data_IF_604529202639
#
_entry.id   IF_604529202639
#
_cell.length_a   1.000
_cell.length_b   1.000
_cell.length_c   1.000
_cell.angle_alpha   90.00
_cell.angle_beta   90.00
_cell.angle_gamma   90.00
#
_symmetry.space_group_name_H-M   'P 1'
#
loop_
_entity.id
_entity.type
_entity.pdbx_description
1 polymer ?
#
# COMPACT_ATOMS: atom_id res chain seq x y z
N UNK A 1 19.87 -5.73 28.09
CA UNK A 1 19.19 -5.53 27.19
C UNK A 1 19.85 -6.34 25.61
N UNK A 2 19.23 -7.20 25.13
CA UNK A 2 19.81 -8.20 24.12
C UNK A 2 19.95 -7.54 22.70
N UNK A 3 20.58 -6.82 22.18
CA UNK A 3 19.76 -6.37 20.54
C UNK A 3 19.46 -8.29 19.66
N UNK A 4 18.45 -8.54 19.32
CA UNK A 4 18.16 -9.09 18.23
C UNK A 4 19.43 -9.81 17.47
N UNK A 5 19.96 -10.82 17.45
CA UNK A 5 21.35 -11.31 16.39
C UNK A 5 20.91 -10.24 14.72
N UNK A 6 22.09 -10.25 14.57
CA UNK A 6 21.57 -9.63 12.67
C UNK A 6 21.06 -11.04 12.28
N UNK A 7 20.21 -10.40 11.06
CA UNK A 7 19.55 -11.39 10.51
C UNK A 7 20.38 -12.83 9.55
N UNK A 8 21.74 -11.85 9.85
CA UNK A 8 23.01 -13.06 9.07
C UNK A 8 23.20 -14.30 9.96
N UNK A 9 22.80 -14.21 11.16
CA UNK A 9 22.59 -15.03 12.30
C UNK A 9 21.00 -16.52 12.28
N UNK A 10 20.21 -15.93 11.23
CA UNK A 10 18.95 -16.84 11.46
C UNK A 10 19.27 -17.90 10.18
N UNK A 11 19.55 -19.20 10.78
CA UNK A 11 19.71 -20.30 10.07
C UNK A 11 19.09 -20.59 8.35
N UNK A 12 18.89 -19.95 7.40
CA UNK A 12 18.47 -19.77 6.15
C UNK A 12 18.29 -21.69 5.91
N UNK A 13 17.14 -21.96 6.15
CA UNK A 13 16.83 -23.66 5.85
C UNK A 13 16.66 -23.12 4.12
N UNK A 14 16.66 -21.90 3.45
CA UNK A 14 16.10 -22.05 1.64
C UNK A 14 16.98 -22.13 1.04
N UNK A 15 17.14 -22.97 -0.12
CA UNK A 15 18.52 -23.03 -0.31
C UNK A 15 18.25 -21.94 -2.06
N UNK A 16 17.34 -21.67 -1.78
CA UNK A 16 17.21 -20.25 -3.03
C UNK A 16 18.01 -18.97 -2.71
N UNK A 17 18.65 -18.69 -1.53
CA UNK A 17 19.88 -18.02 -1.13
C UNK A 17 21.72 -18.25 -1.35
N UNK A 18 21.30 -18.63 -2.11
CA UNK A 18 22.47 -19.48 -2.83
C UNK A 18 24.04 -18.25 -3.70
N UNK A 19 23.20 -17.76 -3.92
CA UNK A 19 24.02 -16.50 -4.78
C UNK A 19 24.09 -15.45 -4.59
N UNK A 20 25.58 -14.70 -4.85
CA UNK A 20 25.87 -13.18 -5.05
C UNK A 20 24.66 -12.08 -4.99
N UNK A 21 24.51 -12.37 -6.38
CA UNK A 21 23.44 -11.24 -6.25
C UNK A 21 21.42 -11.47 -5.58
N UNK A 22 21.46 -13.01 -5.13
CA UNK A 22 20.48 -12.93 -4.52
C UNK A 22 20.87 -12.23 -2.87
N UNK A 23 22.39 -12.43 -2.32
CA UNK A 23 22.68 -11.72 -1.21
C UNK A 23 22.46 -10.27 -1.03
N UNK A 24 23.16 -9.49 -2.39
CA UNK A 24 22.82 -8.31 -2.98
C UNK A 24 21.33 -7.70 -3.26
N UNK A 25 20.41 -8.26 -3.28
CA UNK A 25 18.93 -8.45 -3.80
C UNK A 25 18.28 -8.32 -1.74
N UNK A 26 18.89 -9.32 -1.55
CA UNK A 26 18.20 -9.14 0.24
C UNK A 26 18.60 -7.59 0.92
N UNK A 27 19.88 -7.28 0.43
CA UNK A 27 20.89 -5.98 1.23
C UNK A 27 20.16 -4.68 0.63
N UNK A 28 19.08 -5.17 -0.54
CA UNK A 28 18.38 -4.23 -1.42
C UNK A 28 17.14 -3.89 -0.99
N UNK A 29 16.77 -4.83 -0.47
CA UNK A 29 15.05 -5.03 -0.03
C UNK A 29 15.56 -4.27 1.45
N UNK A 30 16.49 -4.61 2.19
CA UNK A 30 16.59 -3.79 3.88
C UNK A 30 16.82 -2.58 3.59
N UNK A 31 17.35 -2.05 2.67
CA UNK A 31 18.47 -0.63 2.60
C UNK A 31 18.02 0.17 1.67
N UNK A 32 17.11 -0.30 0.57
CA UNK A 32 16.36 0.40 -0.08
C UNK A 32 14.80 0.07 -0.01
N UNK A 33 14.06 -0.80 -0.20
CA UNK A 33 12.82 -1.02 0.09
C UNK A 33 12.68 -0.30 1.69
N UNK A 34 13.80 -0.99 2.44
CA UNK A 34 13.43 -0.62 3.79
C UNK A 34 13.04 0.56 4.17
N UNK A 35 13.33 1.41 3.32
CA UNK A 35 13.33 3.45 3.51
C UNK A 35 11.68 3.54 3.18
N UNK A 36 10.93 2.90 2.48
CA UNK A 36 9.64 3.16 2.32
C UNK A 36 8.90 3.20 3.94
N UNK A 37 9.62 2.55 4.63
CA UNK A 37 8.98 2.62 6.19
C UNK A 37 9.74 4.10 6.67
N UNK A 38 9.36 4.61 7.50
CA UNK A 38 10.06 5.68 8.33
C UNK A 38 10.76 5.46 9.72
N UNK A 39 10.07 3.83 10.06
CA UNK A 39 11.19 3.08 10.83
C UNK A 39 12.39 2.44 10.68
N UNK A 40 12.81 2.27 11.62
CA UNK A 40 13.65 0.96 11.72
C UNK A 40 14.05 0.07 11.41
N UNK A 41 14.22 -0.77 9.89
CA UNK A 41 13.85 -2.05 9.39
C UNK A 41 13.36 -2.76 10.26
N UNK A 42 13.97 -3.59 11.28
CA UNK A 42 13.31 -4.47 12.26
C UNK A 42 11.81 -4.70 12.27
N UNK A 43 11.84 -3.51 13.18
CA UNK A 43 10.60 -2.76 13.25
C UNK A 43 9.15 -2.49 12.30
N UNK A 44 9.57 -2.33 11.37
CA UNK A 44 9.23 -1.96 9.76
C UNK A 44 8.18 -3.73 9.44
N UNK A 45 6.77 -3.26 8.97
CA UNK A 45 6.08 -3.65 8.24
C UNK A 45 7.33 -4.82 6.97
N UNK A 46 8.16 -4.23 6.62
CA UNK A 46 9.11 -5.04 5.53
C UNK A 46 9.72 -5.76 6.34
N UNK A 47 9.84 -5.38 7.35
CA UNK A 47 10.91 -6.99 8.11
C UNK A 47 9.52 -7.92 8.35
N UNK A 48 8.24 -7.80 8.88
CA UNK A 48 7.44 -8.98 9.17
C UNK A 48 7.47 -9.75 7.40
N UNK A 49 7.28 -9.03 6.25
CA UNK A 49 7.29 -9.64 4.86
C UNK A 49 8.56 -10.10 4.87
N UNK A 50 9.51 -10.23 5.59
CA UNK A 50 11.39 -10.82 5.07
C UNK A 50 10.96 -11.89 5.97
N UNK A 51 10.31 -11.88 6.88
CA UNK A 51 9.96 -13.18 7.93
C UNK A 51 9.10 -14.01 7.06
N UNK A 52 7.99 -13.64 6.61
CA UNK A 52 7.13 -14.26 5.57
C UNK A 52 7.84 -15.12 4.59
N UNK A 53 9.11 -14.43 3.80
CA UNK A 53 9.86 -14.77 2.69
C UNK A 53 10.72 -15.62 3.41
N UNK A 54 11.35 -15.75 4.58
CA UNK A 54 12.66 -16.32 4.98
C UNK A 54 11.18 -18.70 5.31
N UNK A 55 10.03 -18.11 5.37
CA UNK A 55 9.59 -18.98 5.81
C UNK A 55 8.76 -19.91 4.47
N UNK A 56 8.61 -19.07 3.35
CA UNK A 56 7.76 -19.30 2.26
C UNK A 56 8.74 -19.78 0.75
N UNK A 57 9.09 -20.39 0.01
CA UNK A 57 9.87 -19.98 -0.91
C UNK A 57 9.02 -19.45 -2.22
N UNK A 58 7.95 -19.43 -2.39
CA UNK A 58 7.04 -18.93 -3.20
C UNK A 58 7.38 -17.23 -3.03
N UNK A 59 7.26 -16.95 -1.77
CA UNK A 59 7.68 -15.46 -1.00
C UNK A 59 8.62 -14.74 -1.49
N UNK A 60 9.86 -15.67 -0.96
CA UNK A 60 11.01 -15.27 -1.32
C UNK A 60 11.44 -14.99 -2.72
N UNK A 61 10.99 -16.14 -3.72
CA UNK A 61 11.19 -16.54 -4.90
C UNK A 61 10.93 -14.73 -5.84
N UNK A 62 9.68 -14.53 -5.00
CA UNK A 62 9.03 -13.13 -5.44
C UNK A 62 9.62 -12.15 -5.33
N UNK A 63 10.14 -12.08 -3.65
CA UNK A 63 11.12 -10.72 -3.07
C UNK A 63 12.15 -10.76 -3.88
N UNK A 64 12.85 -11.38 -4.38
CA UNK A 64 14.29 -11.55 -5.21
C UNK A 64 13.75 -11.27 -6.40
N UNK A 65 13.11 -11.56 -7.18
CA UNK A 65 12.90 -11.18 -8.26
C UNK A 65 11.97 -9.86 -8.84
N UNK A 66 11.85 -9.01 -7.25
CA UNK A 66 11.31 -7.45 -7.13
C UNK A 66 12.51 -6.89 -7.38
N UNK A 67 13.48 -7.12 -6.20
CA UNK A 67 14.25 -6.30 -5.41
C UNK A 67 15.96 -6.65 -7.07
N UNK A 68 15.71 -7.82 -7.46
CA UNK A 68 16.85 -7.49 -8.76
C UNK A 68 15.80 -6.95 -9.98
N UNK A 69 14.62 -6.97 -10.06
CA UNK A 69 14.23 -6.32 -11.41
C UNK A 69 14.21 -4.40 -11.38
N UNK A 70 14.17 -4.19 -9.88
CA UNK A 70 14.56 -2.52 -9.71
C UNK A 70 15.88 -2.44 -9.73
N UNK A 71 16.88 -3.27 -9.17
CA UNK A 71 17.94 -3.14 -9.16
C UNK A 71 19.24 -2.67 -11.13
N UNK A 72 18.10 -3.66 -11.48
CA UNK A 72 18.65 -3.87 -12.97
C UNK A 72 18.19 -2.45 -13.62
N UNK A 73 17.32 -2.28 -13.58
CA UNK A 73 16.56 -0.69 -13.87
C UNK A 73 17.43 0.49 -13.93
N UNK A 74 17.91 0.63 -12.58
CA UNK A 74 18.83 1.76 -11.97
C UNK A 74 20.24 1.23 -12.85
N UNK A 75 20.66 0.46 -12.96
CA UNK A 75 22.02 0.23 -13.22
C UNK A 75 21.60 -0.16 -14.71
N UNK A 76 20.78 -0.42 -15.87
CA UNK A 76 20.79 -1.12 -17.28
C UNK A 76 21.64 -2.26 -17.05
N UNK A 77 21.32 -3.25 -16.66
CA UNK A 77 21.98 -4.92 -16.36
C UNK A 77 21.08 -5.96 -16.85
N UNK A 78 21.48 -6.54 -18.29
CA UNK A 78 20.50 -7.33 -18.39
C UNK A 78 20.95 -8.50 -18.19
N UNK A 79 21.90 -8.53 -17.08
CA UNK A 79 22.46 -9.81 -16.50
C UNK A 79 21.39 -10.57 -15.06
N UNK A 80 21.33 -9.20 -14.18
CA UNK A 80 20.59 -9.05 -13.46
C UNK A 80 19.26 -8.92 -13.66
N UNK A 81 18.34 -8.34 -14.91
CA UNK A 81 17.04 -8.70 -15.35
C UNK A 81 16.90 -10.37 -15.76
N UNK A 82 17.64 -10.92 -16.09
CA UNK A 82 17.73 -12.48 -16.73
C UNK A 82 17.09 -13.26 -15.21
N UNK A 83 18.03 -12.82 -13.95
CA UNK A 83 17.76 -13.55 -12.48
C UNK A 83 16.60 -13.12 -12.60
N UNK A 84 16.46 -11.67 -12.38
CA UNK A 84 14.63 -11.04 -11.87
C UNK A 84 13.85 -12.33 -12.40
N UNK A 85 13.96 -13.00 -13.98
CA UNK A 85 12.95 -13.48 -14.73
C UNK A 85 12.63 -14.95 -14.50
N UNK A 86 14.18 -15.43 -14.11
CA UNK A 86 14.06 -16.58 -13.79
C UNK A 86 13.50 -16.89 -11.82
N UNK A 87 14.06 -16.07 -11.30
CA UNK A 87 13.18 -16.07 -10.01
C UNK A 87 11.37 -15.89 -10.12
N UNK A 88 11.19 -15.25 -11.14
CA UNK A 88 9.94 -14.51 -11.10
C UNK A 88 9.28 -15.87 -11.56
N UNK A 89 9.58 -16.75 -12.68
CA UNK A 89 9.24 -17.61 -13.42
C UNK A 89 9.26 -19.08 -12.00
N UNK A 90 9.71 -19.03 -11.52
CA UNK A 90 9.55 -20.26 -10.42
C UNK A 90 8.46 -19.63 -8.90
N UNK A 91 8.74 -18.30 -9.15
CA UNK A 91 7.82 -18.03 -7.90
C UNK A 91 5.89 -17.67 -8.63
N UNK A 92 6.33 -17.67 -9.56
CA UNK A 92 4.68 -17.29 -10.24
C UNK A 92 4.49 -19.15 -9.86
N UNK A 93 4.86 -19.62 -11.04
CA UNK A 93 4.77 -21.60 -11.10
C UNK A 93 4.38 -21.50 -9.43
N UNK A 94 5.00 -21.87 -8.29
CA UNK A 94 5.03 -21.90 -7.01
C UNK A 94 3.60 -21.47 -6.49
N UNK A 95 3.20 -20.31 -6.99
CA UNK A 95 1.74 -19.25 -6.05
C UNK A 95 0.75 -20.05 -6.97
N UNK A 96 0.81 -20.42 -8.54
CA UNK A 96 0.08 -20.84 -8.90
C UNK A 96 -0.30 -22.46 -8.46
N UNK A 97 0.88 -23.47 -8.38
CA UNK A 97 0.24 -24.16 -7.66
C UNK A 97 -0.02 -24.32 -5.97
N UNK A 98 0.14 -23.12 -5.29
CA UNK A 98 -0.25 -23.24 -4.44
C UNK A 98 -1.71 -22.67 -3.81
N UNK A 99 -2.10 -22.18 -5.24
CA UNK A 99 -3.55 -21.71 -4.98
C UNK A 99 -4.55 -22.50 -4.81
N UNK A 100 -4.36 -23.90 -4.58
CA UNK A 100 -5.47 -25.11 -5.12
C UNK A 100 -5.48 -25.64 -3.11
N UNK A 101 -4.37 -25.31 -2.24
CA UNK A 101 -4.26 -25.64 -1.14
C UNK A 101 -5.48 -25.43 -0.16
N UNK A 102 -5.73 -26.64 0.84
CA UNK A 102 -6.59 -26.84 1.73
C UNK A 102 -6.73 -25.84 2.23
N UNK A 103 -5.85 -24.85 2.93
CA UNK A 103 -5.60 -23.80 3.73
C UNK A 103 -4.81 -22.66 2.95
N UNK A 104 -5.56 -21.30 3.32
CA UNK A 104 -4.96 -20.05 2.44
C UNK A 104 -4.01 -19.26 3.93
N UNK A 105 -3.09 -18.57 3.15
CA UNK A 105 -2.37 -17.89 4.38
C UNK A 105 -2.84 -16.37 3.58
N UNK A 106 -3.84 -16.02 4.03
CA UNK A 106 -4.12 -14.41 3.05
C UNK A 106 -3.05 -13.40 3.30
N UNK A 107 -2.59 -13.46 4.74
CA UNK A 107 -1.22 -11.85 4.79
C UNK A 107 -0.16 -12.54 3.46
N UNK A 108 -0.16 -13.75 3.61
CA UNK A 108 0.77 -14.48 2.72
C UNK A 108 0.73 -14.38 1.03
N UNK A 109 -0.40 -14.53 1.01
CA UNK A 109 -1.40 -14.20 -0.66
C UNK A 109 -1.09 -12.61 -0.89
N UNK A 110 -1.34 -11.88 0.25
CA UNK A 110 -1.05 -10.66 -0.23
C UNK A 110 -0.10 -10.04 -0.05
N UNK A 111 1.18 -10.45 0.12
CA UNK A 111 2.67 -10.22 0.22
C UNK A 111 2.99 -10.73 -1.56
N UNK A 112 2.53 -11.90 -1.87
CA UNK A 112 3.11 -12.12 -3.05
C UNK A 112 1.94 -11.51 -4.55
N UNK A 113 1.18 -11.21 -4.28
CA UNK A 113 0.38 -9.95 -4.83
C UNK A 113 1.40 -8.78 -4.99
N UNK A 114 1.45 -8.53 -4.06
CA UNK A 114 2.43 -6.86 -3.79
C UNK A 114 3.90 -6.93 -4.34
N UNK A 115 4.39 -8.25 -4.41
CA UNK A 115 5.72 -8.11 -5.57
C UNK A 115 5.39 -8.67 -6.54
N UNK A 116 4.44 -9.19 -6.95
CA UNK A 116 3.73 -9.02 -8.66
C UNK A 116 3.44 -7.32 -9.32
N UNK A 117 3.25 -6.95 -8.38
CA UNK A 117 2.82 -5.66 -8.90
C UNK A 117 4.43 -4.62 -8.53
N UNK A 118 4.84 -4.80 -7.90
CA UNK A 118 6.46 -4.17 -7.83
C UNK A 118 7.31 -4.89 -8.90
N UNK A 119 7.34 -6.03 -9.64
CA UNK A 119 7.61 -6.57 -10.67
C UNK A 119 7.42 -5.84 -12.06
N UNK A 120 6.20 -6.11 -11.93
CA UNK A 120 5.18 -4.99 -13.34
C UNK A 120 5.89 -3.72 -13.83
N UNK A 121 5.42 -2.83 -12.48
CA UNK A 121 6.06 -2.18 -12.13
C UNK A 121 7.65 -1.51 -12.63
N UNK A 122 8.40 -2.62 -12.51
CA UNK A 122 9.68 -2.90 -13.12
C UNK A 122 10.16 -2.59 -14.53
N UNK A 123 9.44 -3.81 -15.17
CA UNK A 123 9.43 -3.56 -16.42
C UNK A 123 7.82 -3.80 -17.46
N UNK A 124 7.86 -2.17 -16.83
CA UNK A 124 6.89 -1.43 -17.02
C UNK A 124 6.24 -1.35 -19.39
N UNK A 125 6.12 -2.43 -19.38
CA UNK A 125 5.50 -2.56 -21.04
C UNK A 125 3.82 -3.33 -21.13
N UNK A 126 3.74 -2.73 -22.44
CA UNK A 126 2.23 -3.12 -22.95
C UNK A 126 1.94 -4.61 -22.31
N UNK A 127 2.64 -5.77 -21.73
CA UNK A 127 2.48 -6.90 -21.05
C UNK A 127 2.32 -6.79 -20.03
N UNK A 128 3.15 -6.13 -19.24
CA UNK A 128 2.83 -5.63 -17.96
C UNK A 128 1.80 -5.18 -17.33
N UNK A 129 1.32 -4.13 -18.48
CA UNK A 129 0.44 -3.55 -17.84
C UNK A 129 -0.91 -4.02 -17.92
N UNK A 130 -1.02 -4.95 -19.24
CA UNK A 130 -2.40 -5.98 -19.17
C UNK A 130 -2.21 -7.08 -18.21
N UNK A 131 -0.66 -7.62 -17.60
CA UNK A 131 -0.68 -8.34 -16.47
C UNK A 131 -1.40 -7.65 -15.03
N UNK A 132 -0.60 -6.48 -14.63
CA UNK A 132 -1.30 -5.47 -13.76
C UNK A 132 -2.85 -5.12 -13.62
N UNK A 133 -3.52 -5.33 -14.67
CA UNK A 133 -4.81 -5.06 -14.46
C UNK A 133 -5.57 -6.52 -14.30
N UNK A 134 -5.22 -7.56 -14.57
CA UNK A 134 -5.27 -8.87 -14.34
C UNK A 134 -5.08 -8.99 -13.51
N UNK A 135 -4.02 -9.31 -12.56
CA UNK A 135 -3.94 -9.07 -11.15
C UNK A 135 -4.65 -8.20 -10.21
N UNK A 136 -4.90 -6.86 -10.70
CA UNK A 136 -5.72 -5.96 -10.18
C UNK A 136 -7.25 -6.46 -10.05
N UNK A 137 -8.10 -7.03 -11.26
CA UNK A 137 -9.39 -8.07 -10.57
C UNK A 137 -8.87 -9.25 -9.88
N UNK A 138 -8.04 -10.06 -10.15
CA UNK A 138 -7.59 -11.33 -9.44
C UNK A 138 -7.83 -10.97 -7.88
N UNK A 139 -7.19 -9.66 -7.11
CA UNK A 139 -7.26 -9.58 -6.00
C UNK A 139 -8.46 -9.00 -5.71
N UNK A 140 -9.03 -8.51 -6.43
CA UNK A 140 -10.56 -8.40 -5.98
C UNK A 140 -11.46 -9.29 -6.33
N UNK A 141 -10.97 -10.11 -6.84
CA UNK A 141 -11.78 -11.38 -6.67
C UNK A 141 -11.62 -12.39 -5.43
N UNK A 142 -10.07 -12.47 -5.26
CA UNK A 142 -9.95 -12.77 -3.84
C UNK A 142 -10.28 -12.18 -2.72
N UNK A 143 -10.33 -11.49 -2.47
CA UNK A 143 -11.34 -10.44 -1.48
C UNK A 143 -12.44 -11.05 -1.01
N UNK A 144 -13.22 -10.97 -2.07
CA UNK A 144 -14.59 -11.48 -2.53
C UNK A 144 -14.92 -13.09 -1.98
N UNK A 145 -13.68 -13.80 -2.93
CA UNK A 145 -14.31 -14.78 -2.94
C UNK A 145 -14.16 -15.51 -1.45
N UNK A 146 -13.13 -14.87 -0.17
CA UNK A 146 -12.77 -15.11 1.05
C UNK A 146 -13.15 -14.53 1.96
N UNK A 147 -14.19 -13.31 1.67
CA UNK A 147 -15.12 -12.61 2.52
C UNK A 147 -14.13 -12.06 3.37
N UNK A 148 -12.66 -11.53 3.10
CA UNK A 148 -12.01 -10.80 3.95
C UNK A 148 -12.50 -9.51 4.49
N UNK A 149 -13.46 -8.75 3.81
CA UNK A 149 -14.03 -7.80 4.66
C UNK A 149 -14.93 -7.78 5.44
N UNK A 150 -15.66 -8.78 5.37
CA UNK A 150 -16.58 -9.48 6.59
C UNK A 150 -15.54 -9.84 7.89
N UNK A 151 -13.96 -10.43 7.93
CA UNK A 151 -13.51 -11.16 8.48
C UNK A 151 -12.79 -10.02 9.26
N UNK A 152 -12.51 -8.75 8.27
CA UNK A 152 -11.61 -7.74 9.17
C UNK A 152 -12.99 -6.57 10.32
N UNK A 153 -13.98 -7.01 9.78
CA UNK A 153 -15.11 -6.37 10.43
C UNK A 153 -15.55 -7.07 11.70
N UNK A 154 -15.89 -8.32 11.41
CA UNK A 154 -16.01 -9.21 12.70
C UNK A 154 -15.38 -8.38 13.89
N UNK A 155 -15.45 -7.92 14.87
CA UNK A 155 -15.63 -7.86 16.22
C UNK A 155 -15.13 -9.47 17.27
N UNK A 156 -14.13 -9.32 17.60
CA UNK A 156 -13.49 -10.46 18.63
C UNK A 156 -14.74 -10.97 19.22
N UNK A 157 -15.41 -11.67 18.69
CA UNK A 157 -16.74 -12.28 19.49
C UNK A 157 -16.39 -13.36 20.19
N UNK A 158 -15.71 -13.33 21.14
CA UNK A 158 -15.13 -14.11 22.42
C UNK A 158 -17.00 -14.65 22.40
N UNK A 159 -17.33 -15.94 21.66
CA UNK A 159 -18.70 -16.71 22.85
C UNK A 159 -19.76 -16.27 22.61
N UNK A 160 -20.50 -17.21 20.92
CA UNK A 160 -22.20 -17.31 20.81
C UNK A 160 -22.45 -18.31 19.99
N UNK A 161 -23.29 -19.03 20.29
CA UNK A 161 -23.71 -20.39 19.01
C UNK A 161 -24.96 -19.57 18.32
N UNK A 162 -24.95 -19.20 17.24
CA UNK A 162 -26.20 -19.11 16.09
C UNK A 162 -25.27 -17.86 15.15
N UNK A 163 -25.83 -18.05 13.79
CA UNK A 163 -26.68 -18.42 13.07
C UNK A 163 -27.16 -18.42 11.72
N UNK A 164 -26.99 -18.98 10.88
CA UNK A 164 -27.31 -18.51 9.43
C UNK A 164 -26.96 -17.33 8.37
N UNK A 165 -25.57 -18.00 7.46
CA UNK A 165 -25.89 -17.29 6.15
C UNK A 165 -25.19 -18.40 5.34
N UNK A 166 -25.54 -18.45 4.45
CA UNK A 166 -25.35 -20.08 3.61
C UNK A 166 -23.93 -19.18 2.59
N UNK A 167 -22.97 -18.39 3.48
CA UNK A 167 -21.79 -18.75 2.47
C UNK A 167 -20.75 -19.63 3.02
N UNK A 168 -20.12 -20.91 2.10
CA UNK A 168 -18.96 -21.30 2.50
C UNK A 168 -17.84 -20.81 3.68
N UNK A 169 -18.26 -20.88 5.04
CA UNK A 169 -18.09 -20.44 6.03
C UNK A 169 -16.12 -20.56 6.06
N UNK A 170 -15.05 -20.31 6.06
CA UNK A 170 -14.25 -20.52 6.38
C UNK A 170 -13.94 -19.84 7.84
N UNK A 171 -14.13 -20.89 8.66
CA UNK A 171 -14.67 -20.84 10.23
C UNK A 171 -13.31 -20.59 11.09
N UNK A 172 -12.30 -19.54 10.64
CA UNK A 172 -11.61 -18.82 11.82
C UNK A 172 -11.08 -17.47 11.85
N UNK A 173 -12.15 -16.76 13.11
CA UNK A 173 -12.10 -15.28 12.84
C UNK A 173 -10.08 -15.31 13.01
N UNK A 174 -10.07 -14.33 11.98
CA UNK A 174 -8.28 -14.19 12.07
C UNK A 174 -7.79 -13.67 13.69
N UNK A 175 -6.58 -14.49 13.87
CA UNK A 175 -6.07 -13.60 15.49
C UNK A 175 -5.89 -11.98 14.80
N UNK A 176 -5.88 -11.54 16.17
CA UNK A 176 -5.77 -10.22 16.06
C UNK A 176 -4.27 -9.47 15.51
N UNK A 177 -3.25 -10.37 15.98
CA UNK A 177 -2.33 -9.99 15.03
C UNK A 177 -1.73 -10.01 13.64
N UNK A 178 -2.77 -11.29 12.89
CA UNK A 178 -3.15 -11.04 11.60
C UNK A 178 -3.93 -10.35 10.87
N UNK A 179 -5.23 -9.62 11.33
CA UNK A 179 -6.09 -8.98 11.63
C UNK A 179 -5.68 -7.31 11.06
N UNK A 180 -4.86 -6.94 12.51
CA UNK A 180 -3.91 -5.75 11.45
C UNK A 180 -3.13 -5.60 10.54
N UNK A 181 -1.92 -6.62 10.67
CA UNK A 181 -0.73 -6.42 9.62
C UNK A 181 -1.79 -6.83 8.07
N UNK A 182 -2.80 -8.02 8.01
CA UNK A 182 -3.53 -7.92 6.86
C UNK A 182 -4.37 -6.91 6.20
N UNK A 183 -4.99 -5.93 7.19
CA UNK A 183 -5.43 -4.63 6.72
C UNK A 183 -4.73 -3.74 6.42
N UNK A 184 -3.69 -3.59 6.90
CA UNK A 184 -2.34 -2.58 6.79
C UNK A 184 -1.94 -2.88 5.47
N UNK A 185 -1.61 -4.35 5.06
CA UNK A 185 -1.60 -4.56 4.00
C UNK A 185 -2.00 -4.49 2.63
N UNK A 186 -3.32 -4.74 3.17
CA UNK A 186 -4.60 -4.09 1.99
C UNK A 186 -4.71 -2.82 1.38
N UNK A 187 -4.77 -2.16 2.34
CA UNK A 187 -4.39 -1.03 2.19
C UNK A 187 -3.34 0.00 1.25
N UNK A 188 -2.15 -0.71 1.54
CA UNK A 188 -0.86 -0.61 0.79
C UNK A 188 -1.47 -1.24 -0.58
N UNK A 189 -1.53 -2.62 -0.54
CA UNK A 189 -1.98 -2.83 -1.97
C UNK A 189 -2.68 -2.38 -2.71
N UNK A 190 -4.39 -1.62 -2.69
CA UNK A 190 -5.20 -0.81 -2.87
C UNK A 190 -4.73 0.69 -3.12
N UNK A 191 -3.75 1.05 -2.43
CA UNK A 191 -3.08 2.39 -3.15
C UNK A 191 -2.40 1.81 -4.22
N UNK A 192 -1.61 1.15 -4.05
CA UNK A 192 -0.75 1.11 -5.63
C UNK A 192 -1.43 0.39 -6.40
N UNK A 193 -2.70 0.13 -6.30
CA UNK A 193 -3.39 -0.32 -7.35
C UNK A 193 -4.83 0.75 -7.89
N UNK A 194 -4.70 1.48 -7.06
CA UNK A 194 -5.25 3.46 -7.08
C UNK A 194 -4.05 3.65 -7.93
N UNK A 195 -2.72 4.30 -8.11
CA UNK A 195 -1.81 4.26 -8.81
C UNK A 195 -2.18 3.65 -9.68
N UNK A 196 -1.65 2.26 -10.49
CA UNK A 196 -1.84 2.03 -11.35
C UNK A 196 -2.82 1.88 -12.26
N UNK A 197 -4.50 2.84 -11.64
CA UNK A 197 -5.44 2.63 -12.62
C UNK A 197 -4.77 4.28 -13.55
N UNK A 198 -4.30 5.17 -13.02
CA UNK A 198 -3.60 6.31 -14.03
C UNK A 198 -2.90 5.72 -15.46
N UNK A 199 -2.85 4.73 -15.69
CA UNK A 199 -2.16 4.16 -16.25
C UNK A 199 -3.05 2.63 -17.04
N UNK A 200 -4.15 2.57 -16.71
CA UNK A 200 -5.49 1.85 -17.11
C UNK A 200 -5.15 0.76 -16.76
N UNK A 201 -4.27 0.17 -15.87
CA UNK A 201 -3.67 -0.56 -15.43
C UNK A 201 -4.50 -1.50 -14.19
N UNK A 202 -4.74 -1.14 -13.79
CA UNK A 202 -5.31 -1.41 -11.64
C UNK A 202 -6.99 -0.58 -11.47
N UNK A 203 -6.93 -0.40 -10.88
CA UNK A 203 -8.55 0.00 -10.04
C UNK A 203 -9.42 -0.97 -9.65
N UNK A 204 -9.58 -2.06 -10.04
CA UNK A 204 -10.61 -3.08 -9.17
C UNK A 204 -10.42 -3.48 -8.00
N UNK A 205 -9.07 -3.54 -7.44
CA UNK A 205 -8.99 -3.73 -5.39
C UNK A 205 -9.20 -2.69 -5.15
N UNK A 206 -8.66 -1.27 -5.86
CA UNK A 206 -8.84 -0.26 -5.25
C UNK A 206 -10.34 -0.01 -4.69
N UNK A 207 -11.25 0.03 -5.91
CA UNK A 207 -12.83 0.47 -6.60
C UNK A 207 -13.64 -0.47 -5.20
N UNK A 208 -12.75 -1.77 -4.77
CA UNK A 208 -13.45 -2.91 -3.94
C UNK A 208 -13.15 -2.15 -2.22
N UNK A 209 -12.17 -1.91 -1.98
CA UNK A 209 -11.56 -1.02 -0.72
C UNK A 209 -11.42 0.40 -0.44
N UNK A 210 -11.28 0.77 -0.90
CA UNK A 210 -11.24 2.62 -0.96
C UNK A 210 -12.83 3.23 -1.23
N UNK A 211 -13.90 2.60 -0.68
CA UNK A 211 -15.18 3.15 -1.17
C UNK A 211 -15.66 3.82 0.14
N UNK A 212 -15.97 4.92 0.25
CA UNK A 212 -16.60 6.22 1.28
C UNK A 212 -17.72 5.27 2.05
N UNK A 213 -17.13 4.82 3.48
CA UNK A 213 -18.49 3.98 4.27
C UNK A 213 -17.37 3.05 5.43
N UNK A 214 -18.38 2.79 6.28
CA UNK A 214 -18.24 1.74 7.38
C UNK A 214 -17.14 0.73 7.10
N UNK A 215 -17.40 0.29 5.88
CA UNK A 215 -15.99 -0.93 5.66
C UNK A 215 -14.66 -0.24 5.28
N UNK A 216 -14.48 0.82 4.86
CA UNK A 216 -12.83 1.27 4.05
C UNK A 216 -12.56 1.64 5.90
N UNK A 217 -13.68 2.51 6.67
CA UNK A 217 -13.45 2.77 7.99
C UNK A 217 -12.95 2.09 8.73
N UNK A 218 -13.37 0.55 9.03
CA UNK A 218 -12.63 -0.86 9.75
C UNK A 218 -11.73 -1.02 9.45
N UNK A 219 -11.31 -0.76 7.62
CA UNK A 219 -10.12 -1.32 7.50
C UNK A 219 -9.31 -1.11 7.95
N UNK A 220 -9.39 0.85 7.72
CA UNK A 220 -8.46 1.53 8.62
C UNK A 220 -7.92 1.38 10.24
N UNK A 221 -9.17 1.36 10.97
CA UNK A 221 -9.02 1.29 12.63
C UNK A 221 -8.49 0.08 12.39
N UNK A 222 -8.75 -1.01 12.03
CA UNK A 222 -7.84 -2.39 12.15
C UNK A 222 -6.42 -2.27 11.85
N UNK A 223 -6.04 -1.69 10.78
CA UNK A 223 -4.78 -0.96 10.03
C UNK A 223 -3.92 -0.83 11.29
N UNK A 224 -4.40 -0.04 12.04
CA UNK A 224 -3.38 0.62 13.52
C UNK A 224 -3.06 0.15 14.25
N UNK A 225 -3.26 -1.05 14.47
CA UNK A 225 -2.72 -2.39 15.09
C UNK A 225 -1.81 -3.48 14.04
N UNK A 226 -1.05 -2.83 12.81
CA UNK A 226 -0.18 -3.46 12.39
C UNK A 226 1.00 -4.04 13.11
N UNK A 227 1.58 -3.54 14.12
CA UNK A 227 2.42 -3.58 15.04
C UNK A 227 1.92 -5.05 15.76
N UNK A 228 0.87 -5.48 15.88
CA UNK A 228 0.76 -6.59 16.44
C UNK A 228 1.23 -7.69 16.22
N UNK A 229 1.99 -8.23 15.31
CA UNK A 229 3.11 -9.02 14.72
C UNK A 229 4.29 -9.40 15.30
N UNK A 230 4.55 -8.16 15.96
CA UNK A 230 6.25 -8.25 16.78
C UNK A 230 5.47 -8.63 18.49
N UNK A 231 4.26 -8.64 18.72
CA UNK A 231 4.06 -9.20 20.09
C UNK A 231 5.02 -8.49 21.22
N UNK A 232 4.77 -8.86 22.80
CA UNK A 232 5.59 -7.90 23.05
C UNK A 232 6.90 -7.46 23.48
N UNK A 233 7.64 -7.71 22.17
CA UNK A 233 8.98 -7.47 22.12
C UNK A 233 8.95 -6.20 21.16
N UNK A 234 8.15 -5.38 20.87
CA UNK A 234 7.67 -4.48 20.36
C UNK A 234 8.01 -3.64 20.99
N UNK A 235 9.02 -2.49 20.97
CA UNK A 235 9.66 -1.18 21.44
C UNK A 235 8.37 -0.31 21.85
N UNK A 236 8.47 0.22 23.29
CA UNK A 236 7.57 1.26 23.65
C UNK A 236 7.83 2.75 22.67
N UNK A 237 9.25 2.93 22.36
CA UNK A 237 9.31 4.12 21.39
C UNK A 237 8.72 4.32 19.89
N UNK A 238 8.91 2.81 19.39
CA UNK A 238 8.39 2.28 18.04
C UNK A 238 6.47 2.17 18.44
N UNK A 239 5.77 2.45 19.34
CA UNK A 239 4.61 2.57 19.14
C UNK A 239 4.25 3.79 19.86
N UNK A 240 4.96 4.94 20.31
CA UNK A 240 4.85 5.95 20.71
C UNK A 240 4.77 6.86 19.58
N UNK A 241 5.65 6.57 18.62
CA UNK A 241 5.89 6.88 17.08
C UNK A 241 4.21 6.47 16.20
N UNK A 242 4.19 4.89 16.05
CA UNK A 242 3.07 4.93 15.91
C UNK A 242 1.58 5.87 16.12
N UNK A 243 1.15 5.46 16.97
CA UNK A 243 0.22 6.71 17.67
C UNK A 243 0.49 8.25 16.99
N UNK A 244 1.73 8.89 17.18
CA UNK A 244 1.84 10.35 16.76
C UNK A 244 1.81 10.16 15.30
N UNK A 245 2.21 9.06 13.96
CA UNK A 245 1.74 9.05 12.70
C UNK A 245 0.90 8.55 12.61
N UNK A 246 -0.25 8.18 13.11
CA UNK A 246 -2.05 8.03 13.58
C UNK A 246 -2.79 8.92 12.50
N UNK A 247 -2.44 9.98 12.73
CA UNK A 247 -3.33 11.23 12.40
C UNK A 247 -2.78 11.58 11.05
N UNK A 248 -1.99 11.66 10.71
CA UNK A 248 -1.13 12.19 9.28
C UNK A 248 -1.85 10.58 8.40
N UNK A 249 -1.64 9.43 8.64
CA UNK A 249 -2.28 8.69 7.86
C UNK A 249 -3.54 8.38 7.70
N UNK A 250 -4.63 9.18 8.68
CA UNK A 250 -5.85 9.08 8.19
C UNK A 250 -6.23 10.07 7.39
N UNK A 251 -5.17 11.26 7.57
CA UNK A 251 -5.21 12.20 6.04
C UNK A 251 -5.47 11.83 5.05
N UNK A 252 -3.64 10.58 4.97
CA UNK A 252 -3.57 9.82 3.79
C UNK A 252 -4.83 8.87 3.15
N UNK A 253 -5.29 7.88 4.13
CA UNK A 253 -6.22 7.89 3.87
C UNK A 253 -7.56 8.00 3.40
N UNK A 254 -7.97 9.79 3.87
CA UNK A 254 -9.25 9.99 2.97
C UNK A 254 -8.43 10.81 2.31
N UNK A 255 -7.33 11.66 1.59
CA UNK A 255 -6.87 11.64 0.11
C UNK A 255 -7.36 10.71 -0.56
N UNK A 256 -6.58 9.40 -0.63
CA UNK A 256 -6.67 7.97 -1.30
C UNK A 256 -8.29 8.31 -1.62
N UNK A 257 -9.23 8.14 -1.04
CA UNK A 257 -10.97 7.76 -0.73
C UNK A 257 -10.89 8.83 -1.54
N UNK A 258 -10.73 10.19 -1.55
CA UNK A 258 -11.51 11.75 -2.44
C UNK A 258 -10.82 10.76 -4.18
N UNK A 259 -9.55 10.49 -3.95
CA UNK A 259 -8.54 10.05 -5.41
C UNK A 259 -9.53 8.67 -6.27
N UNK A 260 -9.94 7.89 -5.33
CA UNK A 260 -10.53 6.84 -5.70
C UNK A 260 -12.22 7.15 -5.96
N UNK A 261 -12.72 8.02 -5.56
CA UNK A 261 -14.03 9.16 -5.77
C UNK A 261 -14.05 9.46 -7.47
N UNK A 262 -12.73 10.51 -7.76
CA UNK A 262 -12.93 10.99 -9.10
C UNK A 262 -12.13 9.82 -9.71
N UNK A 263 -11.65 8.66 -9.66
CA UNK A 263 -11.40 8.01 -10.66
C UNK A 263 -13.14 7.22 -10.94
N UNK A 264 -13.53 6.52 -9.42
CA UNK A 264 -14.77 6.15 -10.14
C UNK A 264 -15.88 6.78 -10.67
N UNK A 265 -15.95 8.26 -10.46
CA UNK A 265 -16.73 8.87 -11.39
C UNK A 265 -16.46 8.49 -12.90
N UNK A 266 -15.38 9.34 -13.38
CA UNK A 266 -15.14 9.00 -14.73
C UNK A 266 -15.33 7.18 -15.02
N UNK A 267 -14.84 6.53 -14.26
CA UNK A 267 -15.18 4.91 -14.91
C UNK A 267 -17.15 4.92 -15.26
N UNK A 268 -17.86 5.25 -14.39
CA UNK A 268 -19.08 5.32 -14.20
C UNK A 268 -19.71 6.06 -15.81
N UNK A 269 -19.16 7.49 -15.77
CA UNK A 269 -19.76 8.29 -16.87
C UNK A 269 -18.56 9.65 -16.86
N UNK A 270 -18.70 10.86 -17.50
CA UNK A 270 -18.50 11.40 -17.37
C UNK A 270 -18.84 12.42 -16.41
N UNK A 271 -17.89 12.82 -15.61
CA UNK A 271 -18.32 13.67 -14.11
C UNK A 271 -19.00 14.81 -14.15
N UNK A 272 -20.18 15.01 -13.47
CA UNK A 272 -20.70 16.49 -13.74
C UNK A 272 -19.96 17.64 -13.25
N UNK A 273 -20.05 18.71 -13.28
CA UNK A 273 -19.20 20.14 -12.32
C UNK A 273 -19.55 19.91 -11.26
N UNK A 274 -21.11 19.31 -10.28
CA UNK A 274 -21.18 19.29 -9.16
C UNK A 274 -20.53 17.77 -8.48
N UNK A 275 -20.22 16.92 -8.88
CA UNK A 275 -19.73 15.70 -8.26
C UNK A 275 -18.17 16.38 -8.27
N UNK A 276 -17.54 16.63 -9.22
CA UNK A 276 -16.40 17.08 -9.03
C UNK A 276 -16.01 18.20 -7.45
N UNK A 277 -16.96 19.07 -7.61
CA UNK A 277 -17.21 20.20 -6.54
C UNK A 277 -17.12 19.45 -5.36
N UNK A 278 -17.79 18.61 -5.10
CA UNK A 278 -18.58 17.96 -3.90
C UNK A 278 -17.57 17.01 -3.46
N UNK A 279 -16.73 16.60 -4.32
CA UNK A 279 -15.28 16.18 -4.05
C UNK A 279 -14.11 17.21 -3.74
N UNK A 280 -14.58 18.63 -4.49
CA UNK A 280 -13.35 19.35 -3.62
C UNK A 280 -13.70 20.20 -2.58
N UNK A 281 -14.72 19.91 -2.15
CA UNK A 281 -15.40 20.88 -1.29
C UNK A 281 -14.77 19.58 0.00
N UNK A 282 -14.95 18.36 -0.26
CA UNK A 282 -14.30 17.38 0.61
C UNK A 282 -13.10 17.25 0.48
N UNK A 283 -12.53 17.91 -0.01
CA UNK A 283 -10.92 18.10 0.08
C UNK A 283 -10.68 19.49 0.83
N UNK A 284 -11.40 20.12 0.63
CA UNK A 284 -11.12 21.34 1.87
C UNK A 284 -11.41 21.36 3.20
N UNK A 285 -12.55 20.60 3.38
CA UNK A 285 -13.06 20.27 4.71
C UNK A 285 -11.46 19.33 5.26
N UNK A 286 -11.50 18.37 4.57
CA UNK A 286 -10.05 17.82 5.21
C UNK A 286 -9.02 18.64 5.53
N UNK A 287 -8.52 19.25 4.39
CA UNK A 287 -7.53 20.53 4.54
C UNK A 287 -7.71 21.24 5.93
N UNK A 288 -8.86 21.20 6.49
CA UNK A 288 -9.21 22.23 7.51
C UNK A 288 -9.23 21.89 8.18
N UNK A 289 -9.78 20.15 8.42
CA UNK A 289 -9.47 19.16 10.19
C UNK A 289 -8.63 18.73 10.26
N UNK A 290 -7.44 18.77 9.36
CA UNK A 290 -6.30 18.32 9.29
C UNK A 290 -4.89 19.87 8.98
N UNK A 291 -5.50 20.82 9.60
CA UNK A 291 -5.03 22.18 9.22
C UNK A 291 -3.55 22.18 10.72
N UNK A 292 -3.36 21.21 11.37
CA UNK A 292 -2.14 21.43 11.82
C UNK A 292 -1.15 19.99 11.31
N UNK A 293 -1.52 19.25 11.09
CA UNK A 293 -0.73 18.89 10.04
C UNK A 293 -0.49 19.45 9.16
N UNK A 294 -0.83 20.20 7.99
CA UNK A 294 0.15 20.98 6.86
C UNK A 294 0.67 21.97 7.87
N UNK A 295 0.68 22.79 8.82
CA UNK A 295 1.53 23.46 9.76
C UNK A 295 2.78 22.92 9.89
N UNK A 296 2.80 21.09 10.65
CA UNK A 296 3.38 20.68 10.38
C UNK A 296 4.93 20.53 10.11
N UNK A 297 4.13 20.29 8.39
CA UNK A 297 4.88 19.63 7.26
C UNK A 297 5.76 21.04 6.71
N UNK A 298 5.26 22.24 7.45
CA UNK A 298 5.50 23.59 7.02
C UNK A 298 6.96 23.74 7.92
N UNK A 299 6.71 23.27 9.06
CA UNK A 299 7.85 23.90 9.85
C UNK A 299 9.47 22.97 9.54
N UNK A 300 10.30 23.85 9.79
CA UNK A 300 11.45 23.26 10.00
C UNK A 300 11.54 22.43 11.35
N UNK A 301 12.16 21.49 11.63
CA UNK A 301 12.59 20.74 13.15
C UNK A 301 13.30 19.54 12.48
N UNK A 302 14.25 19.80 13.32
CA UNK A 302 15.00 18.46 13.56
C UNK A 302 14.69 17.12 14.62
N UNK A 303 13.64 17.64 15.06
CA UNK A 303 12.75 16.54 16.41
C UNK A 303 11.71 15.68 15.61
N UNK A 304 12.25 14.74 15.73
CA UNK A 304 10.82 13.89 15.14
C UNK A 304 11.00 12.96 13.69
N UNK A 305 12.27 13.02 13.45
CA UNK A 305 11.98 13.05 12.23
C UNK A 305 11.17 11.66 11.24
N UNK A 306 10.62 10.55 11.50
CA UNK A 306 9.99 10.04 11.52
C UNK A 306 8.93 9.99 11.20
N UNK A 307 8.37 10.95 11.88
CA UNK A 307 6.65 11.64 11.97
C UNK A 307 6.86 12.97 11.05
N UNK A 308 7.58 13.61 11.21
CA UNK A 308 8.05 14.68 10.09
C UNK A 308 8.37 14.27 8.67
N UNK A 309 8.72 13.04 8.14
CA UNK A 309 9.20 12.35 6.49
C UNK A 309 7.31 11.60 6.75
N UNK A 310 6.91 11.13 7.59
CA UNK A 310 5.23 10.68 7.24
C UNK A 310 4.24 12.07 6.73
N UNK A 311 3.85 13.47 7.77
CA UNK A 311 3.78 14.13 7.49
C UNK A 311 3.80 15.01 5.95
N UNK A 312 5.06 14.96 5.82
CA UNK A 312 5.37 15.80 4.51
C UNK A 312 5.24 14.93 3.19
N UNK A 313 5.60 13.57 3.37
CA UNK A 313 4.94 12.22 2.05
C UNK A 313 3.59 12.74 1.98
N UNK A 314 2.47 12.34 3.56
CA UNK A 314 1.41 12.39 3.05
C UNK A 314 0.72 14.19 3.07
N UNK A 315 0.96 15.26 2.97
CA UNK A 315 0.90 16.61 2.61
C UNK A 315 1.58 16.66 0.86
N UNK A 316 2.65 15.92 0.50
CA UNK A 316 2.50 16.34 -1.03
C UNK A 316 1.50 15.41 -1.57
N UNK A 317 1.15 13.96 -1.20
CA UNK A 317 -0.13 12.80 -1.41
C UNK A 317 -1.32 14.07 -1.27
N UNK A 318 -1.59 14.43 -0.55
CA UNK A 318 -3.43 15.28 -0.86
C UNK A 318 -2.95 16.75 -1.96
N UNK A 319 -1.79 17.22 -1.66
CA UNK A 319 -1.60 18.10 -2.24
C UNK A 319 -1.58 17.68 -4.18
N UNK A 320 -1.26 16.49 -4.69
CA UNK A 320 -1.46 16.02 -5.81
C UNK A 320 -2.60 15.64 -6.29
N UNK A 321 -3.65 15.08 -5.41
CA UNK A 321 -4.80 14.90 -5.26
C UNK A 321 -5.55 15.83 -5.91
N UNK A 322 -5.47 17.27 -4.50
CA UNK A 322 -5.85 17.92 -5.11
C UNK A 322 -5.98 18.91 -6.33
N UNK A 323 -4.68 18.91 -6.77
CA UNK A 323 -4.12 18.72 -7.99
C UNK A 323 -5.14 18.16 -9.40
N UNK A 324 -5.23 17.34 -9.06
CA UNK A 324 -5.82 16.41 -9.90
C UNK A 324 -7.35 16.59 -9.93
N UNK A 325 -7.68 16.88 -8.97
CA UNK A 325 -9.35 17.29 -8.78
C UNK A 325 -9.83 18.65 -9.48
N UNK A 326 -8.94 19.79 -9.40
CA UNK A 326 -8.70 21.05 -10.18
C UNK A 326 -8.32 20.62 -11.50
N UNK A 327 -7.63 19.88 -12.04
CA UNK A 327 -7.45 19.47 -13.30
C UNK A 327 -8.63 19.05 -14.16
N UNK A 328 -9.25 17.96 -13.04
CA UNK A 328 -10.74 17.26 -14.18
C UNK A 328 -11.98 18.26 -13.77
N UNK A 329 -11.78 19.04 -12.56
CA UNK A 329 -12.66 20.71 -12.56
C UNK A 329 -12.37 21.48 -13.91
N UNK A 330 -11.57 21.65 -13.99
CA UNK A 330 -10.95 22.68 -15.12
C UNK A 330 -10.64 21.80 -16.65
N UNK A 331 -11.68 20.74 -16.80
CA UNK A 331 -11.95 19.97 -18.02
C UNK A 331 -13.27 19.95 -18.22
N UNK A 332 -13.95 20.26 -16.94
CA UNK A 332 -15.49 20.25 -17.41
C UNK A 332 -15.76 21.25 -18.28
N UNK A 333 -16.44 21.47 -19.38
CA UNK A 333 -16.91 22.96 -20.20
C UNK A 333 -17.86 23.65 -19.75
N UNK A 334 -18.78 23.44 -18.18
CA UNK A 334 -19.44 24.22 -17.65
C UNK A 334 -18.38 24.77 -16.72
N UNK A 335 -17.25 24.60 -16.81
CA UNK A 335 -16.40 25.06 -15.64
C UNK A 335 -15.08 25.63 -16.79
N UNK A 336 -14.74 25.53 -17.94
CA UNK A 336 -14.09 25.74 -18.68
C UNK A 336 -13.89 27.23 -19.05
N UNK A 337 -13.31 28.21 -18.40
CA UNK A 337 -13.23 29.67 -18.84
C UNK A 337 -13.49 30.45 -16.95
N UNK A 338 -13.83 29.52 -16.11
CA UNK A 338 -13.93 30.34 -14.45
C UNK A 338 -12.41 30.01 -14.17
N UNK A 339 -11.83 31.79 -13.99
CA UNK A 339 -10.93 32.68 -13.41
C UNK A 339 -10.43 32.14 -12.56
N UNK A 340 -11.40 31.52 -11.55
CA UNK A 340 -11.45 31.25 -10.08
C UNK A 340 -10.56 29.59 -9.98
N UNK A 341 -11.12 28.58 -10.85
CA UNK A 341 -10.90 27.75 -10.90
C UNK A 341 -9.41 27.32 -11.60
N UNK A 342 -8.83 28.25 -12.25
CA UNK A 342 -7.82 27.95 -13.20
C UNK A 342 -6.46 28.65 -12.17
N UNK A 343 -6.89 30.03 -11.38
CA UNK A 343 -5.86 30.39 -10.04
C UNK A 343 -6.00 29.49 -9.30
N UNK A 344 -7.16 28.81 -8.78
CA UNK A 344 -6.21 28.07 -7.57
C UNK A 344 -5.63 26.73 -7.93
N UNK A 345 -5.92 26.07 -9.12
CA UNK A 345 -5.37 24.82 -10.34
C UNK A 345 -3.29 25.62 -9.96
N UNK A 346 -3.36 26.36 -9.90
CA UNK A 346 -1.95 27.21 -10.43
C UNK A 346 -1.63 27.29 -8.79
N UNK A 347 -2.27 27.37 -7.77
CA UNK A 347 -1.57 27.45 -6.75
C UNK A 347 -1.31 26.46 -5.94
N UNK A 348 -2.22 25.30 -6.08
CA UNK A 348 -2.21 23.88 -5.79
C UNK A 348 -1.26 23.88 -6.10
N UNK A 349 -0.38 23.44 -7.86
CA UNK A 349 0.63 23.00 -8.40
C UNK A 349 1.71 23.71 -7.33
N UNK A 350 1.84 25.11 -7.39
CA UNK A 350 3.04 25.66 -6.51
C UNK A 350 2.98 25.17 -5.61
N UNK A 351 2.20 25.04 -4.46
CA UNK A 351 2.07 24.17 -3.76
C UNK A 351 3.16 22.87 -3.56
N UNK A 352 2.74 22.46 -4.01
CA UNK A 352 2.55 20.58 -4.43
C UNK A 352 4.33 20.65 -4.65
N UNK A 353 4.84 21.17 -5.81
CA UNK A 353 6.54 21.66 -6.19
C UNK A 353 6.77 22.25 -4.83
N UNK A 354 6.36 23.17 -3.61
CA UNK A 354 7.43 23.63 -3.01
C UNK A 354 6.98 22.18 -1.90
N UNK A 355 6.45 21.52 -1.90
CA UNK A 355 6.52 20.44 -0.60
C UNK A 355 6.88 19.61 -1.07
N UNK A 356 7.72 19.23 -2.54
CA UNK A 356 8.53 18.31 -3.53
C UNK A 356 9.63 18.33 -3.09
N UNK A 357 10.02 19.54 -3.34
CA UNK A 357 11.25 19.93 -2.92
C UNK A 357 11.82 20.59 -1.73
N UNK A 358 11.50 20.15 -0.96
CA UNK A 358 12.01 19.96 0.58
C UNK A 358 12.66 18.14 0.91
N UNK A 359 12.15 17.57 -0.10
CA UNK A 359 12.44 16.04 -0.29
C UNK A 359 14.29 15.95 -1.24
N UNK A 360 14.52 16.76 -1.57
CA UNK A 360 15.79 17.06 -2.34
C UNK A 360 16.43 18.09 -2.13
#
# INVERSE_FOLDING_TARGET
MSVPPPLAAWHITSTVLCGPLEQEALYFYENVFGKLSPKTFIWSLLAVVLRYAFDDATTMHLLLAACLAHMSQQREDQATMRSAKLHFDVGSRLLVAGSQADQVDHCRSFINFWFLQLIYRAIWDEQARCAMKKLSASMAQYVQRYGLLDMLQEEDRTGGPGAGSGKPRYEQALPVAEKGFLARFLLFVAYEDLDSEFCDAGGALSSLILVHGATSDAIFVASQNSHAPFGPDYPPEELADDIARSKPLEMHFHANLALAQINQLYKQSNPSAQELRDVYDRLQWIRQQYANIFQLAETPCGVGEKLMTTTASVVANFKAVLVYCLRAMAAQPSLSGDSGTAEKLRAAKQDLIYSVGLFF
#
